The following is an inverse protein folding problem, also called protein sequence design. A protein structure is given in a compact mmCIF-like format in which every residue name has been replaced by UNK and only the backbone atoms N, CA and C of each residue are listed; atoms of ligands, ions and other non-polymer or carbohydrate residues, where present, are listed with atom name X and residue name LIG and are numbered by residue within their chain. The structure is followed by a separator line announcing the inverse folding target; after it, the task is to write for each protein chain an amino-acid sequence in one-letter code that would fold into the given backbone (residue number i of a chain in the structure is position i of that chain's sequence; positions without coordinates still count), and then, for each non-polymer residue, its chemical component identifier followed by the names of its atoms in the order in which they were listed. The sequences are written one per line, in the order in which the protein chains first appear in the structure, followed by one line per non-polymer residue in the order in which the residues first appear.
data_IF_358529453234
#
_entry.id   IF_358529453234
#
_cell.length_a   1.000
_cell.length_b   1.000
_cell.length_c   1.000
_cell.angle_alpha   90.00
_cell.angle_beta   90.00
_cell.angle_gamma   90.00
#
_symmetry.space_group_name_H-M   'P 1'
#
loop_
_entity.id
_entity.type
_entity.pdbx_description
1 polymer ?
#
# COMPACT_ATOMS: atom_id res chain seq x y z
N UNK A 1 -21.89 -0.21 -37.31
CA UNK A 1 -19.82 -1.00 -37.35
C UNK A 1 -19.04 0.13 -37.72
N UNK A 2 -19.37 1.25 -38.61
CA UNK A 2 -17.97 2.29 -39.15
C UNK A 2 -17.85 3.35 -37.53
N UNK A 3 -18.65 2.97 -36.33
CA UNK A 3 -18.37 4.05 -35.16
C UNK A 3 -16.90 3.22 -34.75
N UNK A 4 -16.77 1.99 -34.74
CA UNK A 4 -15.92 0.68 -34.00
C UNK A 4 -14.38 1.15 -34.42
N UNK A 5 -14.30 1.21 -35.51
CA UNK A 5 -13.51 1.49 -36.99
C UNK A 5 -12.91 2.45 -36.82
N UNK A 6 -13.43 3.77 -36.26
CA UNK A 6 -13.06 5.42 -36.19
C UNK A 6 -11.90 5.27 -34.90
N UNK A 7 -12.42 4.75 -34.02
CA UNK A 7 -12.29 4.56 -33.02
C UNK A 7 -10.63 3.61 -32.58
N UNK A 8 -11.17 2.46 -33.04
CA UNK A 8 -9.87 1.69 -32.72
C UNK A 8 -8.51 2.40 -33.78
N UNK A 9 -8.50 3.35 -35.12
CA UNK A 9 -7.79 3.69 -35.77
C UNK A 9 -6.90 4.92 -34.56
N UNK A 10 -8.00 5.50 -34.36
CA UNK A 10 -7.15 6.31 -33.20
C UNK A 10 -6.80 5.91 -31.60
N UNK A 11 -6.92 4.52 -31.59
CA UNK A 11 -6.11 3.90 -30.45
C UNK A 11 -4.92 3.36 -30.49
N UNK A 12 -4.41 2.79 -32.40
CA UNK A 12 -3.61 2.49 -32.85
C UNK A 12 -2.61 3.57 -33.35
N UNK A 13 -3.43 5.17 -33.45
CA UNK A 13 -1.97 5.78 -33.56
C UNK A 13 -1.70 6.62 -32.18
N UNK A 14 -2.44 6.59 -31.10
CA UNK A 14 -1.43 6.64 -29.65
C UNK A 14 -0.83 5.97 -29.23
N UNK A 15 -1.00 4.30 -29.76
CA UNK A 15 -0.42 3.49 -29.02
C UNK A 15 1.37 3.48 -29.45
N UNK A 16 1.18 3.79 -30.67
CA UNK A 16 2.60 4.07 -31.48
C UNK A 16 3.39 5.27 -31.27
N UNK A 17 2.33 6.26 -30.69
CA UNK A 17 3.02 7.50 -30.39
C UNK A 17 4.03 7.39 -29.12
N UNK A 18 2.98 6.68 -28.33
CA UNK A 18 3.26 6.70 -26.88
C UNK A 18 4.20 5.19 -26.85
N UNK A 19 4.50 4.35 -27.67
CA UNK A 19 5.45 3.00 -27.29
C UNK A 19 4.37 2.14 -26.39
N UNK A 20 2.93 2.36 -26.08
CA UNK A 20 2.01 1.79 -24.98
C UNK A 20 1.20 0.62 -25.36
N UNK A 21 0.62 -0.28 -25.21
CA UNK A 21 -0.42 -1.04 -25.07
C UNK A 21 -1.69 0.07 -24.98
N UNK A 22 -1.90 0.78 -25.75
CA UNK A 22 -3.35 1.73 -24.90
C UNK A 22 -4.54 0.89 -24.11
N UNK A 23 -4.95 -0.34 -24.76
CA UNK A 23 -6.24 -0.86 -24.55
C UNK A 23 -5.81 -1.66 -23.03
N UNK A 24 -4.41 -2.18 -22.78
CA UNK A 24 -3.77 -2.78 -21.44
C UNK A 24 -4.10 -1.45 -20.46
N UNK A 25 -3.39 -0.17 -20.91
CA UNK A 25 -3.61 0.50 -19.91
C UNK A 25 -4.49 1.31 -19.58
N UNK A 26 -5.66 1.49 -20.58
CA UNK A 26 -7.13 1.39 -20.25
C UNK A 26 -7.91 0.71 -19.27
N UNK A 27 -7.69 -0.29 -19.61
CA UNK A 27 -8.53 -1.82 -18.51
C UNK A 27 -7.57 -1.75 -17.67
N UNK A 28 -6.73 -1.62 -16.91
CA UNK A 28 -5.68 -1.70 -16.02
C UNK A 28 -5.88 -0.64 -15.35
N UNK A 29 -5.94 0.48 -15.83
CA UNK A 29 -5.49 1.90 -15.04
C UNK A 29 -7.13 2.25 -14.78
N UNK A 30 -8.37 1.58 -15.01
CA UNK A 30 -9.55 2.36 -14.46
C UNK A 30 -9.68 1.28 -12.98
N UNK A 31 -8.98 0.10 -13.24
CA UNK A 31 -9.07 -0.67 -11.85
C UNK A 31 -8.27 0.65 -10.81
N UNK A 32 -7.08 0.54 -10.86
CA UNK A 32 -6.05 1.37 -10.28
C UNK A 32 -6.56 3.01 -9.98
N UNK A 33 -7.33 3.27 -11.14
CA UNK A 33 -7.89 4.39 -10.71
C UNK A 33 -9.50 4.70 -9.43
N UNK A 34 -10.16 3.47 -9.59
CA UNK A 34 -11.43 3.33 -8.67
C UNK A 34 -10.69 2.67 -7.19
N UNK A 35 -10.07 2.35 -7.00
CA UNK A 35 -9.10 2.01 -5.85
C UNK A 35 -8.31 3.26 -4.96
N UNK A 36 -7.73 4.04 -5.99
CA UNK A 36 -7.20 5.90 -5.39
C UNK A 36 -8.93 6.80 -4.96
N UNK A 37 -9.66 6.40 -5.68
CA UNK A 37 -10.84 7.08 -5.29
C UNK A 37 -11.53 6.55 -3.93
N UNK A 38 -11.91 5.09 -3.78
CA UNK A 38 -12.46 4.74 -2.97
C UNK A 38 -11.23 4.76 -1.24
N UNK A 39 -10.01 4.29 -1.49
CA UNK A 39 -8.93 5.40 -0.51
C UNK A 39 -9.07 6.56 -0.29
N UNK A 40 -9.72 7.26 -1.14
CA UNK A 40 -9.70 9.14 -0.56
C UNK A 40 -11.21 8.76 -0.14
N UNK A 41 -11.87 8.75 -0.94
CA UNK A 41 -13.58 8.85 0.10
C UNK A 41 -13.28 7.95 1.08
N UNK A 42 -13.16 6.61 1.76
CA UNK A 42 -12.68 6.50 2.95
C UNK A 42 -11.76 7.11 3.74
N UNK A 43 -10.52 7.80 3.36
CA UNK A 43 -9.90 8.47 3.81
C UNK A 43 -11.06 9.85 4.73
N UNK A 44 -11.37 10.48 3.57
CA UNK A 44 -12.25 11.73 4.08
C UNK A 44 -12.96 11.21 5.18
N UNK A 45 -13.80 10.38 5.03
CA UNK A 45 -14.79 9.49 6.02
C UNK A 45 -14.50 9.89 7.27
N UNK A 46 -13.20 8.71 7.02
CA UNK A 46 -12.66 8.73 8.81
C UNK A 46 -11.92 9.72 9.40
N UNK A 47 -11.94 11.12 8.67
CA UNK A 47 -11.53 12.67 8.95
C UNK A 47 -12.63 13.06 9.24
N UNK A 48 -13.70 12.96 8.80
CA UNK A 48 -15.46 13.59 9.01
C UNK A 48 -15.45 13.05 10.77
N UNK A 49 -15.18 11.56 10.20
CA UNK A 49 -15.85 10.84 11.85
C UNK A 49 -15.11 11.63 12.82
N UNK A 50 -13.29 11.44 12.80
CA UNK A 50 -12.52 12.03 14.14
C UNK A 50 -13.12 13.41 14.23
N UNK A 51 -13.29 14.58 13.07
CA UNK A 51 -13.86 15.42 13.46
C UNK A 51 -15.18 16.31 13.95
N UNK A 52 -16.10 15.62 13.71
CA UNK A 52 -17.57 15.19 14.34
C UNK A 52 -17.34 14.36 15.78
N UNK A 53 -17.28 13.63 15.92
CA UNK A 53 -17.02 12.69 16.71
C UNK A 53 -16.29 12.69 17.89
N UNK A 54 -14.76 13.06 17.66
CA UNK A 54 -13.55 12.85 18.28
C UNK A 54 -13.53 14.09 18.14
N UNK A 55 -12.36 14.62 19.31
CA UNK A 55 -11.19 16.09 19.68
C UNK A 55 -10.11 15.88 17.82
N UNK A 56 -10.18 17.01 17.98
CA UNK A 56 -8.77 17.53 17.48
C UNK A 56 -7.62 16.65 17.66
N UNK A 57 -6.70 16.69 18.83
CA UNK A 57 -5.80 15.51 19.62
C UNK A 57 -6.12 14.31 18.84
N UNK A 58 -6.85 13.71 19.41
CA UNK A 58 -7.16 12.71 18.60
C UNK A 58 -7.12 12.21 17.66
N UNK A 59 -7.22 12.84 16.48
CA UNK A 59 -7.11 12.98 15.03
C UNK A 59 -5.11 13.08 14.42
N UNK A 60 -4.84 14.10 15.90
CA UNK A 60 -3.37 14.24 15.92
C UNK A 60 -2.86 13.26 16.26
N UNK A 61 -3.29 12.36 17.60
CA UNK A 61 -2.80 10.68 17.30
C UNK A 61 -2.82 9.71 16.59
N UNK A 62 -3.99 9.73 16.14
CA UNK A 62 -3.73 9.00 14.79
C UNK A 62 -3.42 9.28 13.42
N UNK A 63 -2.92 9.96 13.31
CA UNK A 63 -1.86 10.53 12.27
C UNK A 63 -0.43 10.16 12.59
N UNK A 64 -0.39 10.86 13.76
CA UNK A 64 1.41 10.62 14.44
C UNK A 64 1.40 9.28 14.34
N UNK A 65 0.22 7.96 15.05
CA UNK A 65 0.69 6.75 14.91
C UNK A 65 0.93 6.15 13.62
N UNK A 66 0.20 6.35 12.88
CA UNK A 66 0.55 5.60 11.15
C UNK A 66 2.03 6.70 10.42
N UNK A 67 1.66 7.69 11.04
CA UNK A 67 3.21 8.25 10.05
C UNK A 67 4.35 7.64 10.76
N UNK A 68 4.29 7.33 12.06
CA UNK A 68 5.27 6.57 12.63
C UNK A 68 6.08 4.98 12.04
N UNK A 69 4.54 4.25 12.33
CA UNK A 69 4.59 3.18 11.58
C UNK A 69 4.83 3.10 9.99
N UNK A 70 4.52 4.45 9.19
CA UNK A 70 4.78 4.18 8.09
C UNK A 70 6.15 4.83 7.55
N UNK A 71 6.93 5.57 8.50
CA UNK A 71 8.59 6.02 8.36
C UNK A 71 9.23 4.54 8.73
N UNK A 72 8.84 3.46 9.87
CA UNK A 72 9.53 2.11 9.58
C UNK A 72 9.10 1.51 8.38
N UNK A 73 8.03 1.74 7.77
CA UNK A 73 7.72 0.27 6.63
C UNK A 73 8.86 0.26 6.25
N UNK A 74 9.75 1.37 5.69
CA UNK A 74 11.60 1.03 4.66
C UNK A 74 12.11 -0.56 5.49
N UNK A 75 11.58 -0.76 6.60
CA UNK A 75 12.24 -2.15 7.15
C UNK A 75 11.39 -3.40 6.57
N UNK A 76 10.16 -3.49 6.08
CA UNK A 76 9.57 -4.39 4.85
C UNK A 76 10.05 -4.11 3.76
N UNK A 77 11.20 -3.53 3.19
CA UNK A 77 11.81 -3.90 2.06
C UNK A 77 11.08 -3.18 0.57
N UNK A 78 9.67 -2.37 0.95
CA UNK A 78 8.70 -2.41 -0.05
C UNK A 78 9.22 -2.32 -1.81
N UNK A 79 10.54 -1.68 -1.67
CA UNK A 79 11.05 -1.90 -3.01
C UNK A 79 11.34 -3.19 -3.88
N UNK A 80 10.90 -4.48 -3.07
CA UNK A 80 10.45 -5.28 -3.84
C UNK A 80 9.67 -6.06 -4.60
N UNK A 81 8.52 -5.11 -4.05
CA UNK A 81 7.10 -5.21 -4.74
C UNK A 81 8.00 -5.05 -6.21
N UNK A 82 8.69 -3.90 -6.87
CA UNK A 82 8.33 -3.74 -8.11
C UNK A 82 9.47 -5.05 -8.45
N UNK A 83 10.57 -6.11 -8.22
CA UNK A 83 11.21 -6.87 -8.50
C UNK A 83 10.66 -8.31 -8.54
N UNK A 84 9.02 -7.79 -7.40
CA UNK A 84 7.77 -9.29 -7.53
C UNK A 84 6.96 -8.71 -8.66
N UNK A 85 6.63 -7.66 -9.04
CA UNK A 85 6.19 -7.71 -10.34
C UNK A 85 6.51 -7.68 -11.36
N UNK A 86 7.59 -7.75 -11.80
CA UNK A 86 8.48 -7.95 -12.90
C UNK A 86 8.72 -9.05 -12.88
N UNK A 87 9.03 -10.05 -12.26
CA UNK A 87 9.32 -11.45 -11.79
C UNK A 87 8.27 -11.90 -12.12
N UNK A 88 6.81 -12.31 -11.73
CA UNK A 88 5.96 -12.50 -12.27
C UNK A 88 5.23 -12.26 -13.04
N UNK A 89 5.38 -11.36 -13.73
CA UNK A 89 5.12 -10.72 -15.09
C UNK A 89 6.22 -11.33 -16.53
N UNK A 90 7.13 -12.25 -16.16
CA UNK A 90 7.87 -12.85 -16.38
C UNK A 90 7.23 -14.74 -16.47
N UNK A 91 6.89 -14.81 -15.92
CA UNK A 91 5.99 -16.15 -15.48
C UNK A 91 6.55 -17.17 -14.17
N UNK A 92 7.79 -16.15 -12.92
CA UNK A 92 8.60 -16.23 -11.61
C UNK A 92 7.54 -16.21 -10.78
N UNK A 93 6.47 -16.89 -10.71
CA UNK A 93 5.50 -16.90 -9.21
C UNK A 93 6.52 -17.09 -7.44
N UNK A 94 6.89 -18.11 -7.94
CA UNK A 94 7.95 -18.67 -7.04
C UNK A 94 8.37 -17.49 -5.70
N UNK A 95 8.98 -16.48 -6.62
CA UNK A 95 9.66 -15.01 -6.39
C UNK A 95 8.80 -14.30 -5.07
N UNK A 96 7.46 -14.43 -5.12
CA UNK A 96 7.01 -13.79 -3.99
C UNK A 96 6.63 -13.83 -2.98
N UNK A 97 6.91 -15.36 -2.71
CA UNK A 97 6.99 -15.91 -1.49
C UNK A 97 8.38 -15.82 -0.81
N UNK A 98 8.98 -16.06 -1.48
CA UNK A 98 10.73 -15.41 -1.27
C UNK A 98 10.57 -13.51 -0.84
N UNK A 99 9.96 -12.62 -1.66
CA UNK A 99 10.02 -11.69 -1.06
C UNK A 99 9.12 -11.26 0.12
N UNK A 100 7.77 -12.13 -0.01
CA UNK A 100 6.98 -11.74 1.62
C UNK A 100 7.86 -12.08 2.51
N UNK A 101 8.41 -13.35 2.45
CA UNK A 101 9.49 -14.17 3.98
C UNK A 101 10.64 -12.68 4.34
N UNK A 102 11.11 -12.56 3.01
CA UNK A 102 12.28 -11.50 3.37
C UNK A 102 11.88 -9.87 3.87
N UNK A 103 10.77 -9.20 3.22
CA UNK A 103 10.03 -8.44 3.95
C UNK A 103 9.41 -8.56 5.09
N UNK A 104 8.76 -10.11 5.32
CA UNK A 104 8.69 -10.31 6.55
C UNK A 104 9.66 -9.90 8.21
N UNK A 105 10.48 -10.73 7.59
CA UNK A 105 12.08 -10.66 8.55
C UNK A 105 12.65 -9.31 8.87
N UNK A 106 12.71 -8.80 7.55
CA UNK A 106 13.19 -6.89 7.67
C UNK A 106 12.23 -6.38 8.48
N UNK A 107 11.15 -6.73 8.60
CA UNK A 107 9.95 -5.65 9.43
C UNK A 107 10.21 -6.50 10.95
N UNK A 108 10.57 -7.37 11.04
CA UNK A 108 11.19 -7.57 12.63
C UNK A 108 12.15 -6.91 13.77
N UNK A 109 12.72 -6.17 12.37
CA UNK A 109 13.97 -4.85 12.80
C UNK A 109 13.30 -3.65 13.03
N UNK A 110 12.24 -3.19 12.95
CA UNK A 110 11.06 -2.12 13.67
C UNK A 110 10.50 -2.43 14.55
N UNK A 111 10.46 -3.90 15.05
CA UNK A 111 10.00 -4.10 16.42
C UNK A 111 10.70 -3.61 17.27
N UNK A 112 11.89 -3.30 17.57
CA UNK A 112 12.10 -2.90 18.98
C UNK A 112 12.34 -1.52 19.15
N UNK A 113 12.03 -0.51 18.18
CA UNK A 113 11.95 0.44 17.76
C UNK A 113 10.77 1.07 18.20
N UNK A 114 9.62 0.23 17.60
CA UNK A 114 8.24 0.63 17.91
C UNK A 114 7.98 0.31 19.67
N UNK A 115 8.38 -1.02 19.60
CA UNK A 115 8.27 -1.47 21.01
C UNK A 115 9.00 -0.60 22.70
N UNK A 116 10.09 -0.01 21.75
CA UNK A 116 10.48 0.76 22.69
C UNK A 116 10.61 2.38 22.94
N UNK A 117 9.57 2.98 22.08
CA UNK A 117 9.02 4.17 21.72
C UNK A 117 7.53 3.66 22.36
N UNK A 118 7.08 3.00 22.25
CA UNK A 118 5.64 2.48 22.77
C UNK A 118 6.23 2.40 24.46
N UNK A 119 6.53 1.95 24.77
CA UNK A 119 6.78 2.10 26.44
C UNK A 119 7.35 2.93 26.97
N UNK A 120 8.52 3.79 26.28
CA UNK A 120 8.59 5.15 27.08
C UNK A 120 6.88 5.86 26.72
N UNK A 121 6.19 6.16 25.88
CA UNK A 121 5.38 6.79 26.08
C UNK A 121 4.20 6.13 27.18
N UNK A 122 4.44 5.23 27.35
CA UNK A 122 3.47 4.18 28.53
C UNK A 122 3.74 5.09 30.28
N UNK A 123 4.89 4.98 30.05
CA UNK A 123 6.14 5.14 31.41
C UNK A 123 6.07 7.09 31.37
N UNK A 124 6.08 7.83 30.36
CA UNK A 124 6.01 9.09 30.41
C UNK A 124 5.22 10.54 29.87
N UNK A 125 4.26 9.72 29.18
CA UNK A 125 4.00 10.93 28.41
C UNK A 125 2.15 10.46 28.60
N UNK A 126 1.53 9.31 27.56
CA UNK A 126 0.31 8.88 26.80
C UNK A 126 0.07 7.39 26.73
N UNK A 127 -0.50 6.95 27.68
CA UNK A 127 -0.33 5.41 28.12
C UNK A 127 -1.51 5.19 26.95
N UNK A 128 -2.52 5.82 26.31
CA UNK A 128 -3.32 5.59 24.84
C UNK A 128 -2.36 5.21 23.66
N UNK A 129 -1.49 6.37 23.70
CA UNK A 129 -0.76 6.17 22.28
C UNK A 129 0.13 5.24 22.89
N UNK A 130 1.11 4.57 23.85
CA UNK A 130 2.09 3.56 24.00
C UNK A 130 1.22 2.12 23.70
N UNK A 131 0.31 2.00 24.56
CA UNK A 131 -0.48 0.74 24.23
C UNK A 131 -0.69 0.85 22.90
N UNK A 132 -1.20 1.46 22.03
CA UNK A 132 -1.89 1.55 20.59
C UNK A 132 -0.47 0.92 19.47
N UNK A 133 0.45 1.69 19.91
CA UNK A 133 2.02 1.72 19.34
C UNK A 133 1.97 0.33 19.69
N UNK A 134 1.82 -0.56 21.15
CA UNK A 134 2.85 -2.06 21.17
C UNK A 134 1.55 -2.81 20.34
N UNK A 135 0.48 -2.79 20.47
CA UNK A 135 -0.34 -3.29 19.64
C UNK A 135 -0.20 -3.69 18.25
N UNK A 136 0.25 -1.79 17.60
CA UNK A 136 0.46 -2.23 16.30
C UNK A 136 1.69 -2.74 15.69
N UNK A 137 2.45 -3.05 16.57
CA UNK A 137 3.87 -3.53 16.73
C UNK A 137 3.49 -5.15 16.31
N UNK A 138 3.01 -5.72 17.07
CA UNK A 138 2.61 -7.13 16.59
C UNK A 138 2.04 -7.61 15.26
N UNK A 139 1.42 -6.70 14.98
CA UNK A 139 0.76 -6.67 13.81
C UNK A 139 1.53 -5.95 12.31
N UNK A 140 2.48 -5.06 12.77
CA UNK A 140 3.45 -4.49 11.81
C UNK A 140 3.86 -5.48 10.62
N UNK A 141 4.65 -6.27 10.86
CA UNK A 141 4.81 -7.82 10.30
C UNK A 141 4.24 -7.92 9.50
N UNK A 142 2.65 -8.61 9.88
CA UNK A 142 1.49 -9.05 8.56
C UNK A 142 1.35 -8.00 8.25
N UNK A 143 1.03 -6.87 8.50
CA UNK A 143 0.62 -5.61 7.83
C UNK A 143 1.77 -5.64 6.22
N UNK A 144 2.81 -5.44 6.99
CA UNK A 144 3.81 -4.64 5.40
C UNK A 144 3.98 -5.63 4.70
N UNK A 145 4.73 -6.68 5.17
CA UNK A 145 4.93 -8.13 4.58
C UNK A 145 3.84 -8.76 3.76
N UNK A 146 2.73 -8.65 4.12
CA UNK A 146 1.54 -9.39 3.37
C UNK A 146 0.84 -8.58 2.09
N UNK A 147 1.12 -7.48 2.29
CA UNK A 147 1.19 -6.34 1.07
C UNK A 147 1.74 -6.64 -0.06
N UNK A 148 2.43 -7.68 -0.29
CA UNK A 148 2.88 -8.20 -1.62
C UNK A 148 1.88 -8.59 -2.52
N UNK A 149 0.95 -9.26 -2.07
CA UNK A 149 -0.22 -10.02 -2.75
C UNK A 149 -1.01 -9.48 -3.80
N UNK A 150 -1.01 -7.49 -3.89
CA UNK A 150 -1.71 -7.26 -4.75
C UNK A 150 -0.36 -7.17 -6.33
N UNK A 151 0.98 -6.70 -5.74
CA UNK A 151 2.09 -6.99 -7.18
C UNK A 151 1.62 -8.61 -7.53
N UNK A 152 1.39 -9.24 -7.18
CA UNK A 152 1.41 -11.10 -7.90
C UNK A 152 0.07 -10.71 -9.22
N UNK A 153 -1.22 -10.14 -8.50
CA UNK A 153 -2.22 -10.34 -9.42
C UNK A 153 -2.34 -9.31 -10.54
N UNK A 154 -1.29 -8.07 -10.07
CA UNK A 154 -0.93 -7.07 -11.05
C UNK A 154 -0.01 -7.55 -11.81
N UNK A 155 1.15 -8.19 -11.87
CA UNK A 155 2.29 -9.07 -12.48
C UNK A 155 1.77 -10.29 -13.64
N UNK A 156 0.26 -10.78 -13.18
CA UNK A 156 -0.39 -11.57 -13.76
C UNK A 156 -1.31 -10.83 -15.06
N UNK A 157 -1.26 -9.55 -15.29
CA UNK A 157 -2.47 -8.81 -15.41
C UNK A 157 -3.88 -9.44 -15.72
N UNK A 158 -4.38 -8.91 -14.31
CA UNK A 158 -5.24 -10.03 -13.49
C UNK A 158 -6.43 -8.33 -13.26
N UNK A 159 -5.58 -7.19 -12.62
CA UNK A 159 -6.05 -5.87 -12.63
C UNK A 159 -5.12 -5.14 -13.05
#
# INVERSE_FOLDING_TARGET
MLFKYGVEKQVEKIAKILGLDVNYFIKNGFWIFIRYIIIGLTGLAITISFTRFGTKQLLGQYQFILNFLSLLSIFSLPGLNTVALRDVSLGKDSVVKKIVRISFIGSLFALPIIFSYGLYQIYSRDVLIGTILILSGFLFPFFYALNTWYTFFEGKKLF
#
